data_IF_723960214979
#
_entry.id   IF_723960214979
#
_cell.length_a   1.000
_cell.length_b   1.000
_cell.length_c   1.000
_cell.angle_alpha   90.00
_cell.angle_beta   90.00
_cell.angle_gamma   90.00
#
_symmetry.space_group_name_H-M   'P 1'
#
loop_
_entity.id
_entity.type
_entity.pdbx_description
1 polymer ?
#
# COMPACT_ATOMS: atom_id res chain seq x y z
N UNK A 1 -34.39 53.86 -31.84
CA UNK A 1 -33.76 53.90 -32.73
C UNK A 1 -33.93 52.67 -33.87
N UNK A 2 -33.43 51.45 -33.48
CA UNK A 2 -33.06 50.11 -34.41
C UNK A 2 -34.48 49.43 -34.60
N UNK A 3 -35.25 49.61 -34.39
CA UNK A 3 -36.59 48.85 -34.77
C UNK A 3 -37.14 49.34 -35.74
N UNK A 4 -36.69 50.78 -36.16
CA UNK A 4 -37.69 51.40 -37.22
C UNK A 4 -36.74 50.74 -39.00
N UNK A 5 -35.14 50.35 -38.34
CA UNK A 5 -34.56 49.97 -39.71
C UNK A 5 -34.94 48.52 -40.29
N UNK A 6 -34.96 48.03 -39.49
CA UNK A 6 -35.69 46.46 -39.64
C UNK A 6 -36.65 46.78 -40.58
N UNK A 7 -37.60 46.93 -39.73
CA UNK A 7 -39.04 47.22 -40.62
C UNK A 7 -38.94 47.78 -42.26
N UNK A 8 -38.49 48.44 -42.31
CA UNK A 8 -38.01 49.61 -43.98
C UNK A 8 -37.14 48.34 -44.24
N UNK A 9 -36.23 47.20 -44.28
CA UNK A 9 -35.69 46.43 -44.81
C UNK A 9 -36.32 45.21 -44.80
N UNK A 10 -37.31 44.80 -44.40
CA UNK A 10 -38.28 43.94 -44.88
C UNK A 10 -39.04 44.25 -45.49
N UNK A 11 -39.70 45.29 -45.59
CA UNK A 11 -40.75 45.99 -46.70
C UNK A 11 -40.42 46.25 -48.28
N UNK A 12 -38.97 47.03 -47.78
CA UNK A 12 -38.15 47.14 -49.13
C UNK A 12 -37.81 45.51 -49.72
N UNK A 13 -37.50 44.12 -49.15
CA UNK A 13 -37.48 43.10 -49.51
C UNK A 13 -38.42 42.63 -50.16
N UNK A 14 -39.78 42.68 -49.16
CA UNK A 14 -41.46 42.01 -49.72
C UNK A 14 -41.48 43.08 -50.86
N UNK A 15 -41.36 44.02 -51.16
CA UNK A 15 -41.67 44.97 -52.47
C UNK A 15 -41.16 44.53 -53.58
N UNK A 16 -40.21 44.35 -53.96
CA UNK A 16 -38.79 43.58 -54.68
C UNK A 16 -38.97 42.54 -54.97
N UNK A 17 -39.45 40.82 -54.08
CA UNK A 17 -39.98 40.02 -54.49
C UNK A 17 -41.37 39.98 -55.02
N UNK A 18 -42.28 41.16 -54.85
CA UNK A 18 -43.74 41.23 -55.79
C UNK A 18 -43.74 41.61 -56.88
N UNK A 19 -42.53 42.24 -57.38
CA UNK A 19 -42.11 42.99 -58.52
C UNK A 19 -41.78 41.76 -59.29
N UNK A 20 -40.96 40.88 -58.89
CA UNK A 20 -40.11 39.86 -59.66
C UNK A 20 -40.96 38.65 -60.34
N UNK A 21 -42.84 38.57 -58.87
CA UNK A 21 -42.96 37.61 -59.18
C UNK A 21 -44.39 38.49 -59.88
N UNK A 22 -44.75 39.10 -60.14
CA UNK A 22 -45.19 39.88 -60.79
C UNK A 22 -46.25 39.33 -62.44
N UNK A 23 -44.92 39.16 -62.95
CA UNK A 23 -44.73 38.77 -64.67
C UNK A 23 -44.64 37.41 -64.56
N UNK A 24 -44.73 37.01 -63.71
CA UNK A 24 -44.64 35.43 -63.70
C UNK A 24 -46.30 34.74 -64.10
N UNK A 25 -45.99 33.90 -65.05
CA UNK A 25 -47.50 32.92 -65.16
C UNK A 25 -47.72 32.18 -63.93
N UNK A 26 -49.03 31.84 -63.52
CA UNK A 26 -49.62 30.76 -62.15
C UNK A 26 -48.75 29.54 -62.68
N UNK A 27 -48.59 29.05 -63.68
CA UNK A 27 -47.61 27.60 -63.92
C UNK A 27 -46.28 27.90 -63.40
N UNK A 28 -45.30 29.30 -63.58
CA UNK A 28 -43.82 29.59 -63.23
C UNK A 28 -43.90 29.98 -61.51
N UNK A 29 -44.89 30.33 -60.92
CA UNK A 29 -45.54 30.31 -59.76
C UNK A 29 -45.51 29.87 -58.93
N UNK A 30 -46.06 28.46 -59.35
CA UNK A 30 -46.06 27.25 -58.71
C UNK A 30 -44.89 26.19 -58.86
N UNK A 31 -44.24 26.28 -60.47
CA UNK A 31 -42.89 25.49 -59.87
C UNK A 31 -41.63 26.16 -59.53
N UNK A 32 -41.63 27.21 -58.99
CA UNK A 32 -40.70 27.92 -58.00
C UNK A 32 -40.75 27.95 -56.88
N UNK A 33 -42.24 28.17 -56.49
CA UNK A 33 -42.77 27.52 -55.07
C UNK A 33 -42.70 25.90 -54.70
N UNK A 34 -42.81 25.07 -55.76
CA UNK A 34 -42.11 23.53 -55.47
C UNK A 34 -41.07 23.20 -55.35
N UNK A 35 -40.29 23.92 -56.69
CA UNK A 35 -39.04 23.94 -56.49
C UNK A 35 -37.99 24.54 -55.10
N UNK A 36 -38.32 25.92 -54.45
CA UNK A 36 -37.82 26.23 -53.52
C UNK A 36 -37.94 25.31 -52.15
N UNK A 37 -39.54 24.40 -52.48
CA UNK A 37 -39.70 23.64 -50.95
C UNK A 37 -38.74 22.31 -51.35
N UNK A 38 -38.75 21.99 -52.87
CA UNK A 38 -37.98 20.68 -52.87
C UNK A 38 -36.43 21.45 -52.51
N UNK A 39 -36.05 21.83 -52.57
CA UNK A 39 -34.93 22.53 -51.97
C UNK A 39 -34.20 22.72 -51.22
N UNK A 40 -34.87 23.25 -49.84
CA UNK A 40 -35.08 23.57 -48.56
C UNK A 40 -35.14 21.84 -48.14
N UNK A 41 -36.11 20.86 -48.60
CA UNK A 41 -36.00 19.71 -48.22
C UNK A 41 -34.60 19.00 -48.83
N UNK A 42 -34.15 19.45 -49.67
CA UNK A 42 -32.58 18.34 -50.21
C UNK A 42 -31.69 19.20 -48.80
N UNK A 43 -31.71 20.24 -49.29
CA UNK A 43 -30.88 21.06 -47.72
C UNK A 43 -30.77 20.42 -46.69
N UNK A 44 -32.10 20.29 -45.91
CA UNK A 44 -32.35 19.44 -44.75
C UNK A 44 -31.92 18.01 -45.00
N UNK A 45 -32.05 17.59 -45.62
CA UNK A 45 -31.93 15.67 -45.48
C UNK A 45 -30.23 15.92 -45.80
N UNK A 46 -29.53 17.00 -46.32
CA UNK A 46 -27.84 16.66 -46.32
C UNK A 46 -27.83 17.39 -45.31
N UNK A 47 -28.31 18.17 -44.32
CA UNK A 47 -27.70 18.02 -43.32
C UNK A 47 -28.16 17.51 -41.82
N UNK A 48 -29.22 16.55 -42.36
CA UNK A 48 -29.45 15.39 -41.22
C UNK A 48 -28.52 14.45 -41.66
N UNK A 49 -28.11 14.07 -42.73
CA UNK A 49 -27.33 13.15 -43.37
C UNK A 49 -25.62 13.06 -42.82
N UNK A 50 -25.04 14.43 -42.74
CA UNK A 50 -24.05 14.81 -42.20
C UNK A 50 -24.21 14.95 -40.50
N UNK A 51 -25.19 15.84 -39.95
CA UNK A 51 -25.06 15.08 -38.56
C UNK A 51 -24.84 13.27 -38.11
N UNK A 52 -25.76 13.03 -38.83
CA UNK A 52 -25.94 11.24 -38.83
C UNK A 52 -24.08 10.82 -38.99
N UNK A 53 -23.59 11.27 -39.98
CA UNK A 53 -22.87 10.60 -40.29
C UNK A 53 -21.10 11.02 -38.74
N UNK A 54 -21.42 12.15 -38.55
CA UNK A 54 -20.66 12.65 -36.69
C UNK A 54 -20.88 12.19 -36.16
N UNK A 55 -22.36 11.92 -35.96
CA UNK A 55 -22.59 10.78 -34.61
C UNK A 55 -22.20 9.16 -34.58
N UNK A 56 -22.43 9.22 -35.90
CA UNK A 56 -21.63 7.40 -35.92
C UNK A 56 -20.14 7.45 -35.78
N UNK A 57 -19.61 8.23 -36.02
CA UNK A 57 -18.08 8.37 -36.10
C UNK A 57 -17.39 8.44 -34.18
N UNK A 58 -18.66 9.19 -33.40
CA UNK A 58 -18.19 9.49 -32.73
C UNK A 58 -18.91 8.51 -31.24
N UNK A 59 -20.39 7.64 -31.76
CA UNK A 59 -20.36 6.14 -31.43
C UNK A 59 -19.19 5.26 -31.87
N UNK A 60 -18.82 5.10 -32.68
CA UNK A 60 -17.85 4.22 -33.03
C UNK A 60 -16.59 4.16 -31.95
N UNK A 61 -16.11 5.59 -32.16
CA UNK A 61 -15.33 6.11 -31.24
C UNK A 61 -15.31 5.89 -29.71
N UNK A 62 -16.48 5.89 -29.31
CA UNK A 62 -16.91 5.87 -28.25
C UNK A 62 -16.76 4.29 -27.70
N UNK A 63 -17.45 3.20 -28.86
CA UNK A 63 -17.86 2.09 -28.48
C UNK A 63 -16.33 0.99 -28.78
N UNK A 64 -15.66 1.23 -29.99
CA UNK A 64 -14.41 0.24 -29.91
C UNK A 64 -12.82 1.24 -29.56
N UNK A 65 -12.97 2.49 -28.79
CA UNK A 65 -11.92 2.98 -28.03
C UNK A 65 -11.84 3.49 -26.81
N UNK A 66 -13.17 4.32 -26.75
CA UNK A 66 -13.01 4.57 -25.10
C UNK A 66 -13.57 4.03 -24.08
N UNK A 67 -13.83 3.19 -24.53
CA UNK A 67 -15.27 2.27 -23.26
C UNK A 67 -14.06 1.12 -23.14
N UNK A 68 -13.37 0.93 -23.97
CA UNK A 68 -12.44 -0.82 -23.63
C UNK A 68 -11.24 0.15 -22.98
N UNK A 69 -10.77 1.67 -23.65
CA UNK A 69 -9.58 2.00 -22.18
C UNK A 69 -9.57 1.57 -21.24
N UNK A 70 -11.35 2.56 -20.98
CA UNK A 70 -11.91 2.85 -19.15
C UNK A 70 -11.83 1.39 -18.83
N UNK A 71 -12.03 0.30 -19.41
CA UNK A 71 -12.47 -1.11 -18.83
C UNK A 71 -10.74 -1.54 -18.66
N UNK A 72 -10.08 -1.76 -19.70
CA UNK A 72 -8.32 -1.68 -19.25
C UNK A 72 -7.81 -1.16 -18.37
N UNK A 73 -8.09 0.22 -18.30
CA UNK A 73 -7.57 1.12 -16.81
C UNK A 73 -8.27 0.34 -15.52
N UNK A 74 -9.14 0.23 -15.64
CA UNK A 74 -9.99 -0.11 -14.28
C UNK A 74 -9.54 -1.54 -14.08
N UNK A 75 -9.33 -2.17 -15.20
CA UNK A 75 -8.58 -3.97 -15.09
C UNK A 75 -7.44 -3.99 -13.68
N UNK A 76 -6.57 -2.74 -14.29
CA UNK A 76 -5.14 -2.64 -14.22
C UNK A 76 -5.62 -1.99 -12.37
N UNK A 77 -6.40 -1.10 -12.18
CA UNK A 77 -6.90 -0.53 -10.69
C UNK A 77 -7.50 -1.58 -10.20
N UNK A 78 -8.13 -2.84 -10.36
CA UNK A 78 -8.43 -3.66 -9.75
C UNK A 78 -7.48 -4.60 -8.98
N UNK A 79 -6.57 -4.97 -10.74
CA UNK A 79 -5.32 -5.77 -10.23
C UNK A 79 -4.13 -5.26 -9.07
N UNK A 80 -4.06 -3.53 -9.36
CA UNK A 80 -3.21 -2.97 -8.28
C UNK A 80 -3.82 -3.44 -6.95
N UNK A 81 -5.46 -3.12 -6.24
CA UNK A 81 -6.03 -3.15 -5.41
C UNK A 81 -6.17 -5.27 -4.49
N UNK A 82 -6.17 -5.80 -5.65
CA UNK A 82 -5.98 -7.10 -5.47
C UNK A 82 -4.45 -7.95 -4.84
N UNK A 83 -4.08 -7.94 -5.80
CA UNK A 83 -2.27 -8.19 -5.23
C UNK A 83 -1.81 -7.79 -4.10
N UNK A 84 -2.08 -6.21 -3.60
CA UNK A 84 -2.09 -5.40 -2.64
C UNK A 84 -3.00 -6.13 -1.25
N UNK A 85 -3.81 -6.33 -1.75
CA UNK A 85 -4.71 -7.46 -0.70
C UNK A 85 -3.96 -8.79 -0.38
N UNK A 86 -3.95 -9.40 -1.39
CA UNK A 86 -2.85 -10.73 -1.47
C UNK A 86 -1.65 -10.76 -0.56
N UNK A 87 -1.06 -9.81 -0.94
CA UNK A 87 0.51 -9.41 0.08
C UNK A 87 -0.06 -8.99 1.37
N UNK A 88 -0.83 -8.46 1.46
CA UNK A 88 -1.07 -8.07 3.38
C UNK A 88 -1.41 -9.28 3.69
N UNK A 89 -2.59 -9.96 2.82
CA UNK A 89 -2.93 -11.26 3.18
C UNK A 89 -1.87 -12.29 3.26
N UNK A 90 -0.59 -12.14 2.52
CA UNK A 90 0.45 -13.20 3.18
C UNK A 90 0.84 -12.61 4.38
N UNK A 91 1.43 -11.04 4.54
CA UNK A 91 1.77 -10.65 5.92
C UNK A 91 1.39 -10.76 6.72
N UNK A 92 0.10 -10.88 6.48
CA UNK A 92 -0.84 -11.38 8.31
C UNK A 92 -0.87 -12.95 8.53
N UNK A 93 -1.23 -13.11 7.39
CA UNK A 93 -1.60 -14.89 7.99
C UNK A 93 -0.58 -15.54 7.72
N UNK A 94 0.35 -15.80 6.56
CA UNK A 94 1.33 -16.91 6.04
C UNK A 94 1.13 -17.61 5.58
N UNK A 95 -0.58 -17.69 4.53
CA UNK A 95 -1.14 -18.58 3.90
C UNK A 95 -0.51 -18.70 2.72
N UNK A 96 0.13 -19.13 1.99
CA UNK A 96 0.69 -19.67 0.53
C UNK A 96 -0.74 -19.25 -0.56
N UNK A 97 -1.93 -19.36 0.01
CA UNK A 97 -3.01 -19.05 -0.97
C UNK A 97 -2.85 -17.61 -1.26
N UNK A 98 -2.56 -16.82 -0.57
CA UNK A 98 -2.34 -15.04 -0.73
C UNK A 98 -0.92 -14.64 -1.14
N UNK A 99 -0.29 -15.35 -1.69
CA UNK A 99 0.78 -15.57 -2.68
C UNK A 99 0.38 -15.68 -4.22
N UNK A 100 -0.43 -17.03 -4.52
CA UNK A 100 -1.10 -17.08 -5.52
C UNK A 100 -2.14 -15.77 -6.04
N UNK A 101 -3.00 -15.37 -4.78
CA UNK A 101 -3.34 -14.33 -5.34
C UNK A 101 -3.11 -12.86 -5.54
N UNK A 102 -2.15 -12.69 -4.93
CA UNK A 102 -0.79 -11.54 -5.46
C UNK A 102 -0.67 -11.63 -7.27
N UNK A 103 -0.21 -12.85 -7.00
CA UNK A 103 0.72 -13.50 -8.55
C UNK A 103 -0.81 -13.55 -9.67
N UNK A 104 -2.07 -13.75 -9.09
CA UNK A 104 -3.20 -13.65 -9.87
C UNK A 104 -3.55 -12.41 -10.36
N UNK A 105 -3.46 -11.46 -9.45
CA UNK A 105 -3.50 -9.79 -9.17
C UNK A 105 -2.57 -9.09 -10.73
N UNK A 106 -1.72 -9.62 -10.83
CA UNK A 106 -0.18 -9.27 -11.90
C UNK A 106 -0.68 -9.85 -12.91
N UNK A 107 -0.67 -10.94 -12.96
CA UNK A 107 -1.12 -11.50 -14.40
C UNK A 107 -2.49 -11.74 -15.49
N UNK A 108 -3.67 -11.48 -14.28
CA UNK A 108 -5.03 -11.83 -15.07
C UNK A 108 -5.53 -9.93 -15.10
N UNK A 109 -4.81 -9.11 -14.16
CA UNK A 109 -5.38 -7.98 -14.22
C UNK A 109 -4.55 -6.87 -14.42
N UNK A 110 -3.00 -6.49 -13.87
CA UNK A 110 -1.86 -5.47 -14.01
C UNK A 110 -1.64 -5.86 -15.45
N UNK A 111 -1.25 -6.77 -16.15
CA UNK A 111 -0.49 -7.08 -17.06
C UNK A 111 -1.35 -6.86 -17.96
N UNK A 112 -2.22 -8.10 -18.24
CA UNK A 112 -3.68 -8.07 -19.11
C UNK A 112 -4.28 -7.09 -19.51
N UNK A 113 -4.29 -6.15 -18.46
CA UNK A 113 -5.15 -4.50 -18.69
C UNK A 113 -3.87 -3.56 -19.14
N UNK A 114 -2.50 -3.68 -19.15
CA UNK A 114 -1.48 -2.78 -19.31
C UNK A 114 -1.40 -3.01 -20.85
N UNK A 115 -1.15 -4.57 -21.10
CA UNK A 115 -1.05 -4.86 -22.35
C UNK A 115 -1.98 -4.33 -23.18
N UNK A 116 -3.36 -4.62 -22.96
CA UNK A 116 -4.93 -3.93 -23.62
C UNK A 116 -4.38 -2.38 -23.51
N UNK A 117 -4.47 -1.62 -22.83
CA UNK A 117 -4.05 -0.10 -22.60
C UNK A 117 -2.78 0.19 -23.72
N UNK A 118 -2.22 -0.52 -23.84
CA UNK A 118 -0.82 -0.55 -24.79
C UNK A 118 -1.22 -0.57 -26.35
N UNK A 119 -2.19 -1.71 -26.46
CA UNK A 119 -2.31 -1.49 -27.91
C UNK A 119 -3.56 -0.61 -28.43
N UNK A 120 -4.38 -0.54 -27.14
CA UNK A 120 -5.89 0.79 -27.96
C UNK A 120 -4.87 1.97 -27.92
N UNK A 121 -3.91 2.80 -27.19
CA UNK A 121 -2.94 3.83 -27.46
C UNK A 121 -2.68 4.21 -28.42
N UNK A 122 -2.30 3.10 -29.75
CA UNK A 122 -1.57 3.38 -30.65
C UNK A 122 -3.04 3.97 -31.18
N UNK A 123 -4.07 4.39 -31.35
CA UNK A 123 -5.16 4.97 -31.79
C UNK A 123 -5.96 6.11 -30.86
N UNK A 124 -5.09 6.22 -29.49
CA UNK A 124 -5.31 7.73 -28.96
C UNK A 124 -4.58 8.94 -29.58
N UNK A 125 -5.58 10.12 -29.69
CA UNK A 125 -5.27 11.53 -29.92
C UNK A 125 -4.72 12.15 -28.75
N UNK A 126 -4.38 11.97 -28.11
CA UNK A 126 -4.12 13.03 -26.67
C UNK A 126 -2.50 12.64 -26.14
N UNK A 127 -1.64 13.37 -27.02
CA UNK A 127 -0.56 12.54 -26.49
C UNK A 127 0.08 12.82 -25.24
N UNK A 128 -0.30 13.71 -24.34
CA UNK A 128 -0.31 13.28 -22.57
C UNK A 128 -0.62 12.32 -22.30
N UNK A 129 -1.97 11.49 -22.55
CA UNK A 129 -2.31 10.34 -22.28
C UNK A 129 -0.83 9.10 -22.45
N UNK A 130 -0.47 9.49 -23.84
CA UNK A 130 0.47 8.71 -24.06
C UNK A 130 1.63 8.37 -23.43
N UNK A 131 1.96 9.99 -23.10
CA UNK A 131 3.60 9.92 -22.10
C UNK A 131 3.01 9.59 -21.00
N UNK A 132 1.87 9.34 -20.32
CA UNK A 132 1.51 9.04 -18.84
C UNK A 132 1.53 7.90 -19.10
N UNK A 133 0.93 7.08 -19.49
CA UNK A 133 0.93 5.05 -19.91
C UNK A 133 2.28 4.98 -20.12
N UNK A 134 3.53 6.03 -20.73
CA UNK A 134 4.69 4.92 -21.06
C UNK A 134 5.57 5.44 -19.60
N UNK A 135 5.01 6.58 -19.11
CA UNK A 135 5.77 6.76 -17.36
C UNK A 135 5.13 6.05 -16.50
N UNK A 136 4.02 5.07 -16.84
CA UNK A 136 3.49 4.28 -15.72
C UNK A 136 4.65 3.03 -15.51
N UNK A 137 4.97 2.53 -16.97
CA UNK A 137 5.92 1.19 -17.27
C UNK A 137 6.98 0.91 -16.11
N UNK A 138 7.75 1.65 -15.95
CA UNK A 138 8.86 1.11 -14.54
C UNK A 138 8.52 1.43 -13.35
N UNK A 139 7.35 2.35 -13.46
CA UNK A 139 6.34 2.33 -11.74
C UNK A 139 6.03 1.01 -11.50
N UNK A 140 5.31 0.52 -12.46
CA UNK A 140 4.68 -1.40 -12.89
C UNK A 140 6.07 -1.98 -12.58
N UNK A 141 6.54 -1.93 -12.94
CA UNK A 141 7.69 -2.70 -12.59
C UNK A 141 8.32 -2.66 -11.24
N UNK A 142 8.41 -1.77 -10.81
CA UNK A 142 9.18 -1.13 -9.68
C UNK A 142 8.33 -1.68 -8.11
N UNK A 143 7.32 -1.45 -8.59
CA UNK A 143 5.79 -1.67 -7.97
C UNK A 143 5.70 -3.55 -7.57
N UNK A 144 6.05 -4.27 -8.55
CA UNK A 144 6.33 -5.59 -8.69
C UNK A 144 7.55 -5.94 -7.94
N UNK A 145 8.37 -5.67 -8.10
CA UNK A 145 9.57 -5.80 -7.74
C UNK A 145 9.72 -5.58 -5.78
N UNK A 146 9.06 -4.62 -5.30
CA UNK A 146 8.79 -4.45 -3.95
C UNK A 146 7.87 -5.33 -3.11
N UNK A 147 7.27 -5.72 -4.06
CA UNK A 147 5.77 -6.72 -3.57
C UNK A 147 6.50 -7.72 -3.50
N UNK A 148 6.94 -8.50 -3.83
CA UNK A 148 8.38 -9.99 -4.28
C UNK A 148 9.38 -9.15 -3.41
N UNK A 149 10.06 -8.48 -2.75
CA UNK A 149 10.92 -8.07 -1.86
C UNK A 149 9.90 -8.77 -0.92
N UNK A 150 8.96 -7.68 -0.45
CA UNK A 150 7.75 -7.89 0.83
C UNK A 150 7.53 -9.47 0.84
N UNK A 151 7.03 -9.78 -0.27
CA UNK A 151 6.39 -11.07 0.30
C UNK A 151 7.88 -12.68 0.38
N UNK A 152 8.89 -12.26 -0.30
CA UNK A 152 10.55 -13.04 0.53
C UNK A 152 10.42 -12.67 2.25
N UNK A 153 10.44 -11.69 2.24
CA UNK A 153 10.45 -11.24 3.86
C UNK A 153 9.37 -11.29 4.84
N UNK A 154 8.35 -11.37 4.72
CA UNK A 154 7.00 -11.04 5.63
C UNK A 154 6.94 -11.69 6.58
N UNK A 155 7.21 -13.45 6.24
CA UNK A 155 7.20 -14.45 6.94
C UNK A 155 8.63 -14.89 7.52
N UNK A 156 9.84 -14.51 7.24
CA UNK A 156 10.79 -14.76 7.65
C UNK A 156 10.77 -14.31 9.26
N UNK A 157 12.44 -14.46 9.86
CA UNK A 157 12.88 -14.22 10.81
C UNK A 157 13.73 -12.44 10.97
N UNK A 158 14.29 -12.28 9.47
CA UNK A 158 14.86 -11.04 9.23
C UNK A 158 13.60 -9.88 9.13
N UNK A 159 12.54 -10.86 9.27
CA UNK A 159 11.14 -9.33 9.20
C UNK A 159 11.10 -8.57 10.50
N UNK A 160 11.73 -8.90 11.51
CA UNK A 160 11.52 -8.48 12.63
C UNK A 160 12.48 -8.49 13.45
N UNK A 161 13.89 -7.72 13.41
CA UNK A 161 15.08 -7.69 13.69
C UNK A 161 15.30 -8.25 15.27
N UNK A 162 14.69 -7.17 16.08
CA UNK A 162 14.41 -7.41 17.51
C UNK A 162 14.09 -9.10 18.08
N UNK A 163 13.37 -9.16 17.42
CA UNK A 163 12.94 -10.98 17.23
C UNK A 163 13.97 -11.94 16.76
N UNK A 164 14.71 -11.34 15.89
CA UNK A 164 15.81 -12.21 15.68
C UNK A 164 16.99 -12.69 16.49
N UNK A 165 17.05 -11.45 16.97
CA UNK A 165 18.11 -11.25 18.11
C UNK A 165 17.56 -12.03 19.70
N UNK A 166 16.37 -11.54 19.60
CA UNK A 166 15.93 -12.22 21.05
C UNK A 166 15.62 -14.16 20.77
N UNK A 167 15.89 -14.50 19.36
CA UNK A 167 15.71 -16.25 19.21
C UNK A 167 17.18 -16.42 19.45
N UNK A 168 17.85 -15.80 18.28
CA UNK A 168 19.17 -16.23 17.64
C UNK A 168 20.49 -16.10 18.97
N UNK A 169 20.18 -15.08 19.60
CA UNK A 169 21.72 -14.32 20.58
C UNK A 169 20.91 -14.23 21.81
N UNK A 170 19.70 -13.45 22.69
CA UNK A 170 19.22 -13.17 23.60
C UNK A 170 19.14 -14.77 24.72
N UNK A 171 18.06 -15.37 23.84
CA UNK A 171 17.16 -16.41 24.50
C UNK A 171 18.60 -17.55 25.14
N UNK A 172 19.79 -18.08 23.99
CA UNK A 172 20.34 -19.06 24.53
C UNK A 172 21.12 -18.50 25.57
N UNK A 173 21.84 -16.82 25.63
CA UNK A 173 22.54 -16.78 27.21
C UNK A 173 21.34 -16.85 28.43
N UNK A 174 20.08 -16.44 27.93
CA UNK A 174 19.44 -16.49 29.43
C UNK A 174 19.16 -17.85 29.78
N UNK A 175 18.99 -18.93 28.60
CA UNK A 175 18.64 -20.65 29.22
C UNK A 175 19.91 -20.82 29.76
N UNK A 176 21.26 -20.37 29.63
CA UNK A 176 21.86 -20.75 30.31
C UNK A 176 22.03 -20.04 31.92
N UNK A 177 21.88 -18.70 31.61
CA UNK A 177 21.77 -18.05 32.85
C UNK A 177 20.31 -18.81 34.03
N UNK A 178 19.37 -19.20 33.18
CA UNK A 178 18.45 -19.70 34.14
C UNK A 178 18.39 -21.00 34.75
N UNK A 179 19.20 -21.67 33.71
CA UNK A 179 20.10 -23.28 34.33
C UNK A 179 20.73 -23.19 35.21
N UNK A 180 21.70 -22.16 35.21
CA UNK A 180 22.89 -22.23 36.25
C UNK A 180 22.23 -21.83 37.38
N UNK A 181 21.08 -20.86 37.84
CA UNK A 181 21.18 -19.76 39.10
C UNK A 181 20.17 -21.15 39.29
N UNK A 182 19.27 -21.93 38.73
CA UNK A 182 18.55 -23.28 38.91
C UNK A 182 19.14 -23.84 40.07
N UNK A 183 20.90 -24.33 39.16
CA UNK A 183 21.59 -25.59 39.62
C UNK A 183 21.79 -25.32 40.94
N UNK A 184 22.47 -24.19 40.86
CA UNK A 184 22.89 -23.41 42.50
C UNK A 184 21.85 -23.44 43.70
N UNK A 185 20.57 -22.83 43.30
CA UNK A 185 19.50 -23.24 44.20
C UNK A 185 19.62 -24.71 44.52
N UNK A 186 19.31 -25.94 43.84
CA UNK A 186 19.31 -27.25 43.86
C UNK A 186 20.14 -27.78 45.04
N UNK A 187 21.68 -27.08 44.34
CA UNK A 187 22.50 -27.53 45.30
C UNK A 187 22.78 -26.67 46.14
N UNK A 188 22.26 -25.58 46.34
CA UNK A 188 22.09 -25.23 48.31
C UNK A 188 20.96 -25.88 49.25
N UNK A 189 19.81 -26.80 48.36
CA UNK A 189 18.83 -27.02 49.25
C UNK A 189 19.46 -28.58 49.93
N UNK A 190 20.22 -28.58 49.51
CA UNK A 190 20.83 -30.30 49.76
C UNK A 190 21.93 -30.22 50.93
N UNK A 191 22.12 -28.54 51.54
CA UNK A 191 22.77 -28.59 52.36
C UNK A 191 22.18 -28.05 53.82
N UNK A 192 22.64 -28.48 54.81
CA UNK A 192 22.50 -27.97 56.02
C UNK A 192 21.80 -26.29 56.48
N UNK A 193 20.86 -26.17 57.18
CA UNK A 193 20.15 -24.50 57.18
C UNK A 193 21.06 -24.08 58.25
N UNK A 194 21.45 -23.03 57.72
CA UNK A 194 21.81 -21.53 58.29
C UNK A 194 21.26 -20.60 58.53
N UNK A 195 21.50 -19.10 59.06
CA UNK A 195 21.16 -17.94 58.65
C UNK A 195 21.84 -17.04 57.54
N UNK A 196 22.96 -17.66 57.58
CA UNK A 196 23.64 -17.17 56.76
C UNK A 196 23.82 -17.75 54.82
N UNK A 197 23.13 -19.24 55.43
CA UNK A 197 22.79 -19.93 53.79
C UNK A 197 21.36 -19.59 53.53
N UNK A 198 20.40 -19.21 54.06
CA UNK A 198 18.91 -19.27 53.91
C UNK A 198 19.29 -17.66 53.31
N UNK A 199 19.96 -16.92 53.97
CA UNK A 199 19.77 -15.30 53.42
C UNK A 199 20.74 -15.47 51.77
N UNK A 200 21.49 -16.27 51.80
CA UNK A 200 22.32 -16.79 50.45
C UNK A 200 21.25 -17.51 49.35
N UNK A 201 20.14 -17.99 49.71
CA UNK A 201 18.92 -18.37 49.13
C UNK A 201 18.01 -17.73 48.87
N UNK A 202 17.39 -17.02 49.42
CA UNK A 202 17.05 -15.42 49.22
C UNK A 202 17.59 -14.70 48.16
N UNK A 203 18.58 -14.61 48.14
CA UNK A 203 19.56 -13.74 46.92
C UNK A 203 19.23 -14.56 45.38
N UNK A 204 19.36 -15.96 45.71
CA UNK A 204 19.67 -16.90 44.42
C UNK A 204 17.85 -16.77 43.98
N UNK A 205 17.36 -16.77 44.94
CA UNK A 205 15.78 -16.99 44.55
C UNK A 205 15.40 -15.60 43.99
N UNK A 206 15.67 -14.37 44.11
CA UNK A 206 15.47 -12.92 44.06
C UNK A 206 16.10 -12.64 42.31
N UNK A 207 17.37 -13.76 41.98
CA UNK A 207 18.15 -13.29 41.23
C UNK A 207 17.21 -14.17 39.63
N UNK A 208 17.26 -15.58 40.27
CA UNK A 208 15.86 -16.49 39.11
C UNK A 208 14.96 -15.83 38.87
N UNK A 209 14.07 -14.84 39.83
CA UNK A 209 12.88 -14.47 39.81
C UNK A 209 12.65 -13.64 38.94
N UNK A 210 13.85 -12.36 39.46
CA UNK A 210 14.18 -10.88 38.82
C UNK A 210 14.41 -11.20 36.60
N UNK A 211 15.37 -12.31 36.65
CA UNK A 211 15.63 -12.70 34.89
C UNK A 211 14.48 -13.03 34.77
N UNK A 212 13.41 -13.99 34.97
CA UNK A 212 12.20 -14.48 34.77
C UNK A 212 11.61 -13.47 33.89
N UNK A 213 10.64 -12.81 35.36
CA UNK A 213 9.91 -11.64 34.99
C UNK A 213 10.65 -10.85 33.79
N UNK A 214 12.06 -10.50 33.95
CA UNK A 214 12.90 -9.89 33.01
C UNK A 214 12.34 -10.16 31.64
N UNK A 215 12.75 -11.70 31.13
CA UNK A 215 12.42 -11.97 29.90
C UNK A 215 11.15 -12.23 29.45
N UNK A 216 9.83 -12.32 30.51
CA UNK A 216 8.73 -12.03 30.44
C UNK A 216 8.21 -10.44 29.93
N UNK A 217 8.80 -9.66 30.40
CA UNK A 217 8.63 -8.29 30.10
C UNK A 217 9.29 -7.83 28.82
N UNK A 218 10.65 -8.43 28.19
CA UNK A 218 11.36 -8.38 27.14
C UNK A 218 10.38 -8.65 25.93
N UNK A 219 9.74 -10.35 26.09
CA UNK A 219 8.54 -10.52 25.39
C UNK A 219 7.53 -9.92 25.01
N UNK A 220 7.15 -9.17 25.85
CA UNK A 220 5.77 -8.52 26.12
C UNK A 220 5.71 -7.15 25.62
N UNK A 221 7.09 -6.47 25.57
CA UNK A 221 7.58 -5.16 24.98
C UNK A 221 7.28 -5.68 23.20
N UNK A 222 8.03 -6.35 22.79
CA UNK A 222 8.62 -6.72 21.67
C UNK A 222 7.29 -6.89 21.20
N UNK A 223 6.61 -7.40 21.57
CA UNK A 223 5.18 -8.24 20.77
C UNK A 223 3.98 -6.93 20.98
N UNK A 224 3.93 -6.45 21.89
CA UNK A 224 3.26 -5.25 22.00
C UNK A 224 3.53 -3.66 21.44
N UNK A 225 4.95 -3.38 21.80
CA UNK A 225 5.25 -2.07 21.63
C UNK A 225 5.26 -0.97 22.92
N UNK A 226 4.60 -1.69 23.83
CA UNK A 226 3.83 -0.52 25.22
C UNK A 226 5.11 -0.42 26.00
N UNK A 227 5.32 0.86 26.31
CA UNK A 227 6.82 0.96 27.32
C UNK A 227 6.81 0.66 28.38
N UNK A 228 5.22 0.45 29.21
CA UNK A 228 5.14 0.06 30.47
C UNK A 228 5.95 -1.42 30.37
N UNK A 229 6.18 -2.49 29.60
CA UNK A 229 6.89 -3.38 29.94
C UNK A 229 8.57 -3.38 29.58
N UNK A 230 8.66 -2.41 28.96
CA UNK A 230 10.08 -1.51 29.04
C UNK A 230 10.72 -0.98 30.10
N UNK A 231 9.84 -0.19 31.04
CA UNK A 231 10.25 0.63 32.09
C UNK A 231 9.88 -0.76 33.48
N UNK A 232 9.33 -1.56 33.17
CA UNK A 232 9.26 -2.76 34.36
C UNK A 232 10.30 -3.89 34.07
N UNK A 233 11.10 -3.92 32.87
CA UNK A 233 12.29 -4.49 32.82
C UNK A 233 13.47 -3.78 33.55
N UNK A 234 13.46 -2.58 33.15
CA UNK A 234 14.50 -1.72 33.71
C UNK A 234 14.45 -1.69 35.20
N UNK A 235 13.37 -1.87 35.88
CA UNK A 235 13.41 -1.92 37.35
C UNK A 235 13.71 -3.14 37.96
N UNK A 236 13.46 -4.06 37.36
CA UNK A 236 13.80 -5.41 37.68
C UNK A 236 14.90 -5.63 37.39
N UNK A 237 15.55 -5.48 36.74
CA UNK A 237 16.57 -5.53 35.93
C UNK A 237 17.91 -4.34 37.25
N UNK A 238 17.08 -3.74 37.86
CA UNK A 238 18.35 -2.52 38.67
C UNK A 238 18.07 -3.67 39.72
N UNK A 239 16.65 -4.44 40.30
CA UNK A 239 16.77 -5.31 40.97
C UNK A 239 17.56 -6.13 40.71
N UNK A 240 17.83 -7.60 39.59
CA UNK A 240 18.58 -8.38 39.64
C UNK A 240 20.43 -8.13 39.93
N UNK A 241 20.91 -6.81 38.95
CA UNK A 241 22.05 -6.18 39.70
C UNK A 241 22.28 -6.35 40.76
N UNK A 242 21.42 -5.58 41.55
CA UNK A 242 22.22 -5.95 43.09
C UNK A 242 21.85 -7.25 43.67
N UNK A 243 20.70 -7.97 43.54
CA UNK A 243 21.13 -9.47 43.78
C UNK A 243 22.37 -10.39 43.55
N UNK A 244 22.84 -9.94 42.34
CA UNK A 244 23.44 -10.56 41.56
C UNK A 244 25.07 -9.99 42.48
N UNK A 245 24.99 -8.90 42.81
CA UNK A 245 26.06 -8.56 43.29
C UNK A 245 26.69 -8.71 45.01
N UNK A 246 25.42 -8.63 45.53
CA UNK A 246 25.01 -9.19 46.72
C UNK A 246 25.38 -11.00 47.01
N UNK A 247 24.72 -11.78 45.74
CA UNK A 247 25.21 -13.52 45.68
C UNK A 247 26.58 -13.21 45.42
N UNK A 248 27.27 -12.15 44.17
CA UNK A 248 28.74 -12.39 43.98
C UNK A 248 29.44 -12.19 45.72
N UNK A 249 29.55 -11.40 46.42
CA UNK A 249 29.85 -11.31 47.58
C UNK A 249 30.17 -12.16 48.88
N UNK A 250 29.04 -13.50 48.46
CA UNK A 250 28.97 -14.53 49.50
C UNK A 250 29.84 -15.97 48.23
N UNK A 251 30.64 -15.56 47.21
CA UNK A 251 30.92 -16.53 46.65
C UNK A 251 31.59 -17.45 47.16
N UNK A 252 32.39 -17.35 47.93
CA UNK A 252 33.66 -18.07 49.01
C UNK A 252 33.03 -18.86 49.89
N UNK A 253 31.28 -18.51 49.79
CA UNK A 253 30.98 -19.52 50.83
C UNK A 253 29.86 -20.83 50.30
N UNK A 254 30.23 -20.37 48.87
CA UNK A 254 29.53 -21.25 47.86
C UNK A 254 30.78 -22.98 47.59
N UNK A 255 29.74 -24.29 47.45
CA UNK A 255 30.99 -25.52 47.07
C UNK A 255 31.16 -24.95 45.81
N UNK A 256 31.90 -26.29 45.54
CA UNK A 256 32.93 -25.97 44.15
C UNK A 256 32.14 -26.08 42.98
N UNK A 257 31.04 -27.19 43.53
CA UNK A 257 29.84 -27.14 42.09
C UNK A 257 29.10 -25.76 41.38
N UNK A 258 28.74 -25.42 42.84
CA UNK A 258 28.11 -24.00 42.92
C UNK A 258 28.90 -23.02 42.28
N UNK A 259 30.04 -22.78 42.58
CA UNK A 259 30.98 -21.98 42.29
C UNK A 259 31.10 -22.21 40.52
N UNK A 260 31.05 -23.45 39.61
CA UNK A 260 30.57 -23.34 38.44
C UNK A 260 29.88 -23.44 37.93
N UNK A 261 28.57 -23.34 38.58
CA UNK A 261 27.36 -22.71 38.33
C UNK A 261 27.01 -21.22 38.00
N UNK A 262 27.82 -20.86 39.02
CA UNK A 262 28.01 -18.85 39.07
C UNK A 262 28.77 -18.68 38.31
N UNK A 263 29.86 -19.57 37.85
CA UNK A 263 30.67 -18.89 36.92
C UNK A 263 29.84 -18.96 35.14
N UNK A 264 29.81 -20.16 35.08
CA UNK A 264 28.36 -19.97 34.03
C UNK A 264 27.85 -18.79 33.49
N UNK A 265 26.79 -18.81 35.51
CA UNK A 265 25.69 -17.52 35.20
C UNK A 265 26.34 -16.03 34.67
N UNK A 266 27.39 -15.95 35.33
CA UNK A 266 28.12 -14.78 35.18
C UNK A 266 28.46 -14.77 33.85
N UNK A 267 29.38 -15.29 33.05
CA UNK A 267 29.85 -15.26 31.95
C UNK A 267 28.62 -15.01 30.83
N UNK A 268 27.38 -16.00 31.07
CA UNK A 268 26.18 -15.87 30.20
C UNK A 268 25.40 -14.56 30.29
N UNK A 269 25.82 -14.00 31.40
CA UNK A 269 25.03 -12.76 32.08
C UNK A 269 25.98 -11.60 31.51
N UNK A 270 26.96 -11.79 31.29
CA UNK A 270 28.01 -10.38 30.59
C UNK A 270 27.88 -10.41 29.03
N UNK A 271 27.18 -11.23 28.36
CA UNK A 271 27.42 -11.52 26.95
C UNK A 271 25.70 -11.09 26.86
N UNK A 272 24.73 -11.23 28.32
CA UNK A 272 22.90 -11.16 28.08
C UNK A 272 23.01 -9.61 28.31
N UNK A 273 24.07 -9.36 28.93
CA UNK A 273 23.44 -7.54 28.87
C UNK A 273 23.17 -6.57 28.04
N UNK A 274 23.97 -7.02 26.76
CA UNK A 274 23.36 -6.20 25.80
C UNK A 274 22.63 -5.84 24.76
N UNK A 275 21.61 -7.05 24.92
CA UNK A 275 20.91 -7.49 23.98
C UNK A 275 19.47 -6.63 24.55
N UNK A 276 19.11 -6.23 25.57
CA UNK A 276 17.66 -5.50 25.98
C UNK A 276 17.60 -4.65 25.25
N UNK A 277 18.40 -3.75 25.39
CA UNK A 277 18.56 -2.37 25.02
C UNK A 277 18.66 -2.08 23.56
N UNK A 278 19.09 -3.05 23.24
CA UNK A 278 19.24 -3.16 21.30
C UNK A 278 18.04 -3.68 21.18
N UNK A 279 17.41 -4.63 21.71
CA UNK A 279 16.02 -4.83 21.13
C UNK A 279 15.10 -4.27 21.41
N UNK A 280 14.84 -3.01 22.38
CA UNK A 280 14.21 -1.99 22.70
C UNK A 280 14.14 -1.20 21.36
N UNK A 281 15.36 -0.40 21.32
CA UNK A 281 15.89 0.36 20.18
C UNK A 281 15.23 -0.14 18.90
N UNK A 282 15.37 -1.53 18.73
CA UNK A 282 14.75 -1.72 16.96
C UNK A 282 13.22 -2.13 16.50
N UNK A 283 13.09 -2.57 18.18
CA UNK A 283 11.21 -2.47 18.76
C UNK A 283 10.75 -0.98 18.16
N UNK A 284 11.55 -0.20 18.90
CA UNK A 284 10.66 1.52 18.75
C UNK A 284 11.32 2.11 17.06
N UNK A 285 12.01 1.51 16.79
CA UNK A 285 12.26 2.14 15.17
C UNK A 285 11.23 2.08 14.08
N UNK A 286 11.03 3.07 13.20
CA UNK A 286 10.09 2.70 12.15
C UNK A 286 10.03 1.27 11.68
N UNK A 287 11.05 0.97 11.56
CA UNK A 287 11.66 -0.10 10.71
C UNK A 287 11.23 -1.45 11.24
N UNK A 288 10.62 -1.39 12.57
CA UNK A 288 11.02 -2.94 13.71
C UNK A 288 10.28 -3.96 13.09
N UNK A 289 9.21 -3.70 11.86
CA UNK A 289 8.97 -4.59 11.13
C UNK A 289 9.22 -4.15 9.81
N UNK A 290 9.97 -5.02 8.89
CA UNK A 290 10.34 -4.37 8.01
C UNK A 290 9.89 -4.57 6.32
N UNK A 291 8.70 -5.53 6.43
CA UNK A 291 7.65 -5.72 5.66
C UNK A 291 6.73 -4.36 5.30
N UNK A 292 6.31 -4.21 6.89
CA UNK A 292 5.34 -2.83 7.00
C UNK A 292 5.98 -1.73 6.60
N UNK A 293 7.38 -1.37 7.08
CA UNK A 293 7.72 0.06 6.57
C UNK A 293 7.90 -0.37 5.25
N UNK A 294 8.84 -1.11 4.10
CA UNK A 294 8.60 -1.44 2.78
C UNK A 294 7.16 -0.97 1.80
N UNK A 295 6.16 -1.96 2.66
CA UNK A 295 4.92 -1.74 2.33
C UNK A 295 4.63 -0.07 2.47
N UNK A 296 4.64 0.16 3.49
CA UNK A 296 4.50 2.08 3.76
C UNK A 296 5.20 2.68 2.46
N UNK A 297 6.67 2.42 2.95
CA UNK A 297 7.37 3.54 2.25
C UNK A 297 7.44 3.37 0.50
N UNK A 298 7.58 2.34 0.40
CA UNK A 298 7.80 2.11 -0.93
C UNK A 298 6.44 1.72 -2.46
N UNK A 299 5.92 0.42 -1.82
CA UNK A 299 4.84 0.30 -2.20
C UNK A 299 3.56 0.82 -2.46
N UNK A 300 3.29 0.81 -1.60
CA UNK A 300 2.05 2.01 -1.39
C UNK A 300 2.10 2.97 -1.72
N UNK A 301 3.18 3.76 -2.38
CA UNK A 301 3.25 5.44 -2.67
C UNK A 301 3.25 5.09 -4.39
N UNK A 302 3.95 4.07 -4.83
CA UNK A 302 3.76 3.36 -6.39
C UNK A 302 2.47 3.32 -6.71
N UNK A 303 1.51 2.42 -6.14
CA UNK A 303 0.66 1.98 -6.51
C UNK A 303 -0.33 3.16 -6.58
N UNK A 304 -0.38 4.27 -5.38
CA UNK A 304 -0.62 5.78 -5.55
C UNK A 304 -0.78 6.46 -7.02
N UNK A 305 0.57 6.41 -7.52
CA UNK A 305 1.09 7.39 -8.17
C UNK A 305 0.31 6.23 -9.50
N UNK A 306 0.27 5.26 -9.52
CA UNK A 306 -0.10 4.46 -10.94
C UNK A 306 -1.58 4.93 -11.04
N UNK A 307 -2.10 4.59 -9.62
CA UNK A 307 -3.97 4.57 -9.79
C UNK A 307 -4.14 6.06 -10.34
N UNK A 308 -3.60 7.07 -9.80
CA UNK A 308 -3.31 8.70 -9.83
C UNK A 308 -3.21 8.72 -11.49
N UNK A 309 -2.16 8.51 -12.25
CA UNK A 309 -2.26 8.32 -14.03
C UNK A 309 -3.10 7.50 -14.36
N UNK A 310 -3.66 6.60 -14.09
CA UNK A 310 -4.63 5.54 -14.51
C UNK A 310 -6.23 6.71 -14.37
N UNK A 311 -6.16 6.93 -13.57
CA UNK A 311 -7.51 7.95 -13.14
C UNK A 311 -7.54 9.19 -14.02
N UNK A 312 -6.75 9.93 -14.05
CA UNK A 312 -6.40 10.83 -15.07
C UNK A 312 -6.34 11.18 -16.78
N UNK A 313 -6.33 9.61 -17.30
CA UNK A 313 -6.02 8.95 -18.51
C UNK A 313 -7.68 9.02 -18.65
N UNK A 314 -8.40 8.12 -17.28
CA UNK A 314 -9.97 8.34 -17.70
C UNK A 314 -11.02 9.80 -17.30
N UNK A 315 -10.16 10.27 -16.34
CA UNK A 315 -11.17 11.73 -15.87
C UNK A 315 -10.79 12.72 -17.23
N UNK A 316 -9.92 12.97 -18.32
CA UNK A 316 -9.78 13.75 -19.19
C UNK A 316 -11.24 13.92 -20.25
N UNK A 317 -12.09 13.14 -19.73
CA UNK A 317 -13.03 12.34 -20.57
C UNK A 317 -14.23 13.72 -19.99
N UNK A 318 -14.28 13.97 -18.65
CA UNK A 318 -15.29 15.09 -18.33
C UNK A 318 -15.58 16.37 -18.85
N UNK A 319 -14.35 16.91 -19.49
CA UNK A 319 -14.49 18.32 -20.41
C UNK A 319 -14.64 18.30 -21.69
N UNK A 320 -15.01 17.11 -21.73
CA UNK A 320 -15.65 16.62 -23.46
C UNK A 320 -17.25 16.80 -23.62
N UNK A 321 -18.38 16.23 -22.21
CA UNK A 321 -19.30 16.67 -22.27
C UNK A 321 -20.13 17.76 -22.44
N UNK A 322 -18.95 18.38 -21.14
CA UNK A 322 -19.56 20.08 -21.10
C UNK A 322 -19.71 21.29 -22.56
N UNK A 323 -18.56 20.47 -23.49
CA UNK A 323 -18.91 21.32 -24.74
C UNK A 323 -19.78 21.23 -25.66
N UNK A 324 -20.34 19.31 -25.82
CA UNK A 324 -21.56 19.15 -26.29
C UNK A 324 -22.97 19.54 -26.15
N UNK A 325 -23.08 20.16 -24.63
CA UNK A 325 -24.40 20.17 -23.82
C UNK A 325 -24.61 21.95 -24.15
N UNK A 326 -23.33 22.70 -24.40
CA UNK A 326 -23.11 24.18 -24.64
C UNK A 326 -23.51 24.78 -26.15
N UNK A 327 -23.84 23.82 -27.06
CA UNK A 327 -24.15 23.98 -28.57
C UNK A 327 -25.65 23.39 -28.85
#
# INVERSE_FOLDING_TARGET
METKSEDNKKEAIGLSLNKLLANWTISKKLAGGFGLVGLIIIVIVALVYAGLQETKKLSTRISDLRAPTAQASMKVLNGINYSLAGLRGWMLLGNEKFKQDRADGWSDWIDAGYGEMLDLSKSWTNPENVERLKAIEPELELFRQYQEDIESMANTDENVPAFKMLLAQAAPQAGIMSASITKIIDLELARPATQARKNALGMMADVRGTLGLGLADIRAYLLSGNEAFRENFRTLWKKNDRRFKDLTSVYGGLSADQKKAFDRFAMAREKFVEFPERMFSLRGGEDWNLANFWLKQNAAPLANSISQAMNAMVANRKYFWIRITKI
#
